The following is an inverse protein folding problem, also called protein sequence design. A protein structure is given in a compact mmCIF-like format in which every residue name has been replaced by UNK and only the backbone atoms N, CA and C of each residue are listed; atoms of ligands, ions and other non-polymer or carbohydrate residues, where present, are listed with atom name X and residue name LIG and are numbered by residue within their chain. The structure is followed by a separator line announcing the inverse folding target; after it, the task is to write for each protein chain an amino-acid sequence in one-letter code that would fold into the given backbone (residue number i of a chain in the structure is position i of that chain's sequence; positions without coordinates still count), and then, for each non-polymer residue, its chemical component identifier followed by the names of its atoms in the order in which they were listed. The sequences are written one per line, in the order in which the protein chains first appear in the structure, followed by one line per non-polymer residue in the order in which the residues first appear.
data_IF_234365712895
#
_entry.id   IF_234365712895
#
_cell.length_a   1.000
_cell.length_b   1.000
_cell.length_c   1.000
_cell.angle_alpha   90.00
_cell.angle_beta   90.00
_cell.angle_gamma   90.00
#
_symmetry.space_group_name_H-M   'P 1'
#
loop_
_entity.id
_entity.type
_entity.pdbx_description
1 polymer ?
#
# COMPACT_ATOMS: atom_id res chain seq x y z
N UNK A 1 22.40 -5.03 25.57
CA UNK A 1 21.80 -3.80 25.72
C UNK A 1 21.00 -3.52 23.97
N UNK A 2 19.65 -3.13 23.51
CA UNK A 2 19.66 -3.04 22.43
C UNK A 2 19.86 -1.51 21.85
N UNK A 3 20.34 -0.82 20.79
CA UNK A 3 20.56 0.15 19.74
C UNK A 3 20.06 0.22 19.17
N UNK A 4 19.31 1.51 18.66
CA UNK A 4 18.68 2.09 17.38
C UNK A 4 19.66 2.06 16.05
N UNK A 5 19.27 1.23 15.19
CA UNK A 5 20.05 0.77 14.12
C UNK A 5 20.45 2.14 13.33
N UNK A 6 19.74 3.08 13.43
CA UNK A 6 19.76 4.68 12.55
C UNK A 6 20.39 6.06 13.32
N UNK A 7 20.30 5.84 14.60
CA UNK A 7 21.23 6.49 15.41
C UNK A 7 22.01 6.31 16.50
N UNK A 8 22.02 4.80 17.17
CA UNK A 8 23.18 4.26 18.08
C UNK A 8 22.69 4.39 19.18
N UNK A 9 21.78 5.43 19.71
CA UNK A 9 20.98 5.54 20.96
C UNK A 9 20.46 4.44 21.77
N UNK A 10 20.81 4.10 23.04
CA UNK A 10 20.15 2.92 23.11
C UNK A 10 18.89 3.10 23.43
N UNK A 11 18.02 1.51 23.45
CA UNK A 11 16.62 1.68 23.68
C UNK A 11 16.60 0.71 24.62
N UNK A 12 15.39 1.44 25.91
CA UNK A 12 15.10 1.23 26.82
C UNK A 12 13.42 0.44 26.95
N UNK A 13 13.16 -0.92 27.79
CA UNK A 13 11.93 -1.55 27.66
C UNK A 13 11.69 -2.33 26.53
N UNK A 14 12.96 -3.02 26.04
CA UNK A 14 12.38 -3.63 24.77
C UNK A 14 11.46 -5.41 25.38
N UNK A 15 10.44 -5.89 25.33
CA UNK A 15 9.80 -6.94 25.92
C UNK A 15 11.44 -7.96 25.20
N UNK A 16 11.01 -9.14 26.29
CA UNK A 16 11.43 -10.22 26.16
C UNK A 16 11.59 -11.41 25.25
N UNK A 17 10.17 -10.56 24.62
CA UNK A 17 9.61 -11.89 23.68
C UNK A 17 10.33 -11.47 22.43
N UNK A 18 10.86 -10.44 21.65
CA UNK A 18 11.56 -9.82 20.81
C UNK A 18 12.95 -10.26 21.00
N UNK A 19 13.43 -10.43 21.84
CA UNK A 19 15.12 -11.03 21.67
C UNK A 19 15.15 -12.48 20.85
N UNK A 20 15.09 -12.97 20.87
CA UNK A 20 14.70 -14.23 19.47
C UNK A 20 14.16 -13.73 18.07
N UNK A 21 14.26 -12.61 17.98
CA UNK A 21 13.62 -12.48 16.50
C UNK A 21 15.05 -11.10 15.94
N UNK A 22 14.95 -11.52 14.97
CA UNK A 22 15.83 -11.10 13.81
C UNK A 22 15.66 -9.95 13.10
N UNK A 23 15.48 -8.70 13.71
CA UNK A 23 14.88 -7.71 13.56
C UNK A 23 15.43 -6.52 13.70
N UNK A 24 15.32 -5.66 12.86
CA UNK A 24 16.14 -4.23 13.29
C UNK A 24 15.57 -3.36 14.15
N UNK A 25 15.96 -2.69 14.91
CA UNK A 25 15.47 -1.18 16.02
C UNK A 25 15.40 -0.17 15.65
N UNK A 26 14.81 0.54 15.79
CA UNK A 26 14.45 1.97 15.12
C UNK A 26 14.02 2.81 16.47
N UNK A 27 14.09 3.31 17.25
CA UNK A 27 14.23 4.58 18.57
C UNK A 27 12.92 5.40 17.82
N UNK A 28 11.68 5.61 18.31
CA UNK A 28 10.72 6.78 17.98
C UNK A 28 11.21 8.01 17.80
N UNK A 29 12.07 8.62 17.85
CA UNK A 29 12.85 9.65 17.85
C UNK A 29 13.78 9.39 16.92
N UNK A 30 14.28 8.90 15.97
CA UNK A 30 15.17 8.63 15.25
C UNK A 30 15.23 9.59 13.80
N UNK A 31 15.96 10.78 13.54
CA UNK A 31 16.04 11.59 12.58
C UNK A 31 15.97 10.60 11.27
N UNK A 32 16.93 9.48 11.44
CA UNK A 32 16.67 9.03 9.83
C UNK A 32 15.68 8.06 9.76
N UNK A 33 14.58 7.80 10.55
CA UNK A 33 13.27 7.08 10.87
C UNK A 33 12.57 6.65 9.17
N UNK A 34 13.08 5.74 8.60
CA UNK A 34 12.61 5.34 7.00
C UNK A 34 11.00 5.11 6.93
N UNK A 35 10.88 4.56 8.33
CA UNK A 35 9.74 3.28 8.13
C UNK A 35 8.52 4.37 8.23
N UNK A 36 8.18 5.07 7.72
CA UNK A 36 6.78 5.80 7.42
C UNK A 36 5.31 5.08 8.39
N UNK A 37 5.13 6.06 9.17
CA UNK A 37 4.02 5.37 10.15
C UNK A 37 2.84 4.96 8.84
N UNK A 38 1.97 3.96 9.64
CA UNK A 38 1.03 3.04 8.77
C UNK A 38 -0.29 4.22 7.87
N UNK A 39 -0.39 5.09 9.19
CA UNK A 39 -1.16 6.27 8.59
C UNK A 39 -0.46 6.55 7.30
N UNK A 40 0.22 7.09 7.27
CA UNK A 40 0.94 7.39 5.83
C UNK A 40 1.22 6.54 4.37
N UNK A 41 1.16 5.00 4.84
CA UNK A 41 1.54 4.30 3.84
C UNK A 41 -0.56 4.24 3.09
N UNK A 42 -1.48 4.59 4.02
CA UNK A 42 -2.62 4.50 3.40
C UNK A 42 -3.13 5.60 2.40
N UNK A 43 -2.86 6.62 2.66
CA UNK A 43 -2.78 8.28 2.03
C UNK A 43 -1.92 7.52 0.61
N UNK A 44 -0.59 7.30 0.61
CA UNK A 44 0.52 7.04 -0.42
C UNK A 44 0.05 6.15 -1.63
N UNK A 45 -0.86 5.22 -0.60
CA UNK A 45 -1.86 3.77 -1.57
C UNK A 45 -2.63 4.25 -1.80
N UNK A 46 -3.58 5.24 -1.93
CA UNK A 46 -4.82 6.32 -2.51
C UNK A 46 -3.99 7.03 -3.09
N UNK A 47 -2.93 7.74 -2.93
CA UNK A 47 -2.89 8.37 -4.03
C UNK A 47 -2.10 7.85 -5.64
N UNK A 48 -1.64 6.44 -4.85
CA UNK A 48 -1.03 5.53 -6.23
C UNK A 48 -2.35 4.52 -7.23
N UNK A 49 -3.32 4.67 -5.99
CA UNK A 49 -4.50 4.01 -6.35
C UNK A 49 -5.43 4.86 -7.34
N UNK A 50 -5.74 6.33 -7.06
CA UNK A 50 -6.48 6.73 -7.95
C UNK A 50 -5.49 7.46 -9.33
N UNK A 51 -4.15 7.22 -8.77
CA UNK A 51 -3.31 7.72 -10.23
C UNK A 51 -3.31 6.43 -11.38
N UNK A 52 -3.73 5.03 -11.06
CA UNK A 52 -4.41 4.05 -11.45
C UNK A 52 -5.09 4.07 -12.92
N UNK A 53 -6.43 5.03 -12.51
CA UNK A 53 -7.41 5.24 -13.13
C UNK A 53 -7.41 5.88 -14.08
N UNK A 54 -6.51 6.69 -14.14
CA UNK A 54 -6.32 7.70 -15.31
C UNK A 54 -6.11 7.38 -16.57
N UNK A 55 -5.12 6.05 -16.20
CA UNK A 55 -4.29 5.37 -17.29
C UNK A 55 -4.77 4.55 -18.56
N UNK A 56 -6.46 4.25 -18.36
CA UNK A 56 -7.60 3.14 -18.78
C UNK A 56 -8.40 3.81 -19.72
N UNK A 57 -8.27 5.24 -20.27
CA UNK A 57 -9.50 5.61 -20.49
C UNK A 57 -9.01 6.31 -22.52
N UNK A 58 -8.29 4.92 -22.99
CA UNK A 58 -7.76 5.60 -24.73
C UNK A 58 -6.83 4.28 -25.08
N UNK A 59 -7.74 3.41 -25.53
CA UNK A 59 -8.11 2.73 -26.30
C UNK A 59 -9.60 1.82 -26.53
N UNK A 60 -9.59 1.24 -27.89
CA UNK A 60 -10.51 0.86 -28.52
C UNK A 60 -11.61 1.66 -28.63
N UNK A 61 -11.99 2.04 -29.73
CA UNK A 61 -12.87 2.79 -30.22
C UNK A 61 -13.62 1.68 -31.51
N UNK A 62 -14.66 1.18 -31.99
CA UNK A 62 -15.53 0.43 -32.86
C UNK A 62 -15.43 -1.04 -33.03
N UNK A 63 -16.61 -1.50 -32.36
CA UNK A 63 -17.27 -2.35 -33.54
C UNK A 63 -19.34 -2.14 -32.72
N UNK A 64 -19.48 -1.85 -33.32
CA UNK A 64 -21.04 -1.76 -33.31
C UNK A 64 -21.56 -2.95 -34.57
N UNK A 65 -21.72 -3.86 -34.87
CA UNK A 65 -22.72 -4.88 -35.23
C UNK A 65 -23.73 -5.44 -34.48
N UNK A 66 -24.70 -4.59 -34.37
CA UNK A 66 -26.55 -5.48 -34.72
C UNK A 66 -26.91 -6.41 -34.11
N UNK A 67 -27.66 -6.03 -33.06
CA UNK A 67 -28.98 -6.61 -32.33
C UNK A 67 -29.75 -7.15 -33.34
N UNK A 68 -29.82 -7.95 -33.96
CA UNK A 68 -30.80 -8.64 -34.81
C UNK A 68 -31.63 -8.99 -33.96
N UNK A 69 -32.78 -8.42 -33.08
CA UNK A 69 -34.43 -8.49 -32.90
C UNK A 69 -34.95 -10.19 -32.96
N UNK A 70 -34.74 -11.10 -32.12
CA UNK A 70 -35.51 -12.15 -32.06
C UNK A 70 -37.05 -12.06 -31.20
N UNK A 71 -37.67 -11.18 -32.36
CA UNK A 71 -39.40 -11.72 -31.62
C UNK A 71 -39.69 -13.10 -30.82
N UNK A 72 -39.72 -13.23 -29.94
CA UNK A 72 -40.59 -14.70 -29.86
C UNK A 72 -41.93 -14.18 -28.71
N UNK A 73 -43.04 -14.52 -29.56
CA UNK A 73 -44.07 -14.10 -28.56
C UNK A 73 -44.30 -14.70 -27.04
N UNK A 74 -45.02 -13.91 -26.12
CA UNK A 74 -45.38 -14.64 -25.21
C UNK A 74 -47.04 -15.35 -25.16
N UNK A 75 -47.42 -16.83 -24.52
CA UNK A 75 -48.27 -17.29 -24.64
C UNK A 75 -50.11 -17.01 -25.19
#
# INVERSE_FOLDING_TARGET
MVTCSGCGKPIENIPNWLSGVKTEFVCNNCPNRSTKNIAILSAEIERQLSGAAAAKAGEEDADVEELADDEADED
#
